data_IF_955987363930
#
_entry.id   IF_955987363930
#
_cell.length_a   1.000
_cell.length_b   1.000
_cell.length_c   1.000
_cell.angle_alpha   90.00
_cell.angle_beta   90.00
_cell.angle_gamma   90.00
#
_symmetry.space_group_name_H-M   'P 1'
#
loop_
_entity.id
_entity.type
_entity.pdbx_description
1 polymer ?
#
# COMPACT_ATOMS: atom_id res chain seq x y z
N UNK A 1 -46.47 -11.17 13.54
CA UNK A 1 -47.63 -11.20 12.48
C UNK A 1 -47.21 -9.79 11.77
N UNK A 2 -46.92 -9.66 10.45
CA UNK A 2 -47.06 -8.52 9.38
C UNK A 2 -45.49 -8.94 9.09
N UNK A 3 -45.38 -9.74 7.97
CA UNK A 3 -44.78 -9.61 7.02
C UNK A 3 -45.00 -10.78 5.78
N UNK A 4 -46.50 -10.89 5.69
CA UNK A 4 -46.89 -11.96 5.38
C UNK A 4 -47.96 -11.47 3.73
N UNK A 5 -48.43 -10.13 3.40
CA UNK A 5 -49.13 -9.40 3.17
C UNK A 5 -48.62 -8.43 1.52
N UNK A 6 -47.44 -9.04 1.40
CA UNK A 6 -46.59 -7.88 0.70
C UNK A 6 -46.36 -8.97 -0.85
N UNK A 7 -46.88 -9.87 -0.89
CA UNK A 7 -46.50 -11.01 -1.80
C UNK A 7 -47.86 -11.53 -3.20
N UNK A 8 -49.29 -11.38 -2.64
CA UNK A 8 -50.25 -11.59 -3.10
C UNK A 8 -51.31 -10.67 -3.83
N UNK A 9 -50.14 -9.59 -4.85
CA UNK A 9 -51.05 -9.03 -6.16
C UNK A 9 -50.61 -8.69 -7.21
N UNK A 10 -49.74 -9.71 -7.48
CA UNK A 10 -49.03 -9.83 -8.86
C UNK A 10 -49.15 -11.30 -9.63
N UNK A 11 -50.09 -11.77 -9.00
CA UNK A 11 -51.20 -13.40 -9.56
C UNK A 11 -52.04 -13.21 -10.07
N UNK A 12 -52.47 -12.89 -11.04
CA UNK A 12 -54.13 -12.77 -11.34
C UNK A 12 -53.71 -12.36 -12.82
N UNK A 13 -53.95 -13.29 -14.04
CA UNK A 13 -54.34 -13.19 -15.04
C UNK A 13 -53.62 -13.12 -16.03
N UNK A 14 -52.99 -14.22 -16.25
CA UNK A 14 -52.69 -14.66 -17.56
C UNK A 14 -53.18 -15.75 -18.49
N UNK A 15 -54.33 -15.62 -19.10
CA UNK A 15 -55.17 -16.36 -20.08
C UNK A 15 -53.78 -16.76 -21.05
N UNK A 16 -53.96 -18.08 -21.33
CA UNK A 16 -53.27 -18.88 -22.70
C UNK A 16 -53.94 -18.61 -23.57
N UNK A 17 -53.73 -17.92 -24.64
CA UNK A 17 -54.11 -17.51 -26.19
C UNK A 17 -53.22 -16.55 -26.71
N UNK A 18 -52.66 -16.87 -26.86
CA UNK A 18 -51.27 -17.20 -28.11
C UNK A 18 -50.95 -17.96 -29.15
N UNK A 19 -52.20 -17.66 -29.73
CA UNK A 19 -52.09 -18.06 -31.12
C UNK A 19 -50.71 -18.09 -31.78
N UNK A 20 -50.11 -19.07 -32.06
CA UNK A 20 -48.99 -19.21 -32.69
C UNK A 20 -48.89 -18.22 -34.24
N UNK A 21 -48.86 -17.04 -34.38
CA UNK A 21 -48.92 -16.24 -35.70
C UNK A 21 -47.50 -16.63 -36.48
N UNK A 22 -47.40 -17.33 -37.06
CA UNK A 22 -46.25 -17.34 -37.75
C UNK A 22 -45.38 -15.69 -37.80
N UNK A 23 -44.61 -15.31 -37.36
CA UNK A 23 -44.28 -14.29 -37.95
C UNK A 23 -43.58 -14.29 -39.24
N UNK A 24 -44.42 -13.34 -40.10
CA UNK A 24 -43.45 -12.77 -41.30
C UNK A 24 -42.04 -12.35 -40.95
N UNK A 25 -41.40 -13.13 -42.05
CA UNK A 25 -39.57 -12.46 -41.96
C UNK A 25 -39.17 -11.31 -41.64
N UNK A 26 -39.92 -10.05 -42.21
CA UNK A 26 -40.05 -9.14 -41.89
C UNK A 26 -40.03 -8.33 -40.66
N UNK A 27 -40.97 -9.18 -39.98
CA UNK A 27 -41.81 -8.52 -38.41
C UNK A 27 -40.28 -9.25 -37.83
N UNK A 28 -39.90 -10.48 -38.11
CA UNK A 28 -38.61 -10.87 -36.87
C UNK A 28 -37.43 -10.07 -37.15
N UNK A 29 -37.15 -9.63 -38.58
CA UNK A 29 -36.01 -8.63 -39.19
C UNK A 29 -36.36 -7.34 -38.34
N UNK A 30 -37.35 -6.75 -37.93
CA UNK A 30 -37.76 -5.75 -37.11
C UNK A 30 -37.32 -5.78 -36.06
N UNK A 31 -38.02 -6.95 -35.26
CA UNK A 31 -37.32 -6.94 -33.68
C UNK A 31 -36.39 -7.18 -33.45
N UNK A 32 -35.36 -7.97 -34.05
CA UNK A 32 -34.50 -8.42 -33.77
C UNK A 32 -33.43 -6.68 -33.84
N UNK A 33 -33.73 -6.04 -34.79
CA UNK A 33 -33.07 -4.99 -35.35
C UNK A 33 -33.41 -3.86 -34.37
N UNK A 34 -34.57 -3.77 -33.68
CA UNK A 34 -34.72 -3.37 -32.58
C UNK A 34 -34.18 -3.71 -30.99
N UNK A 35 -34.33 -4.72 -30.94
CA UNK A 35 -33.30 -5.49 -29.66
C UNK A 35 -32.06 -5.04 -30.11
N UNK A 36 -30.90 -5.80 -31.22
CA UNK A 36 -29.96 -5.13 -30.87
C UNK A 36 -29.62 -3.59 -31.17
N UNK A 37 -30.37 -2.81 -31.33
CA UNK A 37 -30.19 -0.75 -31.15
C UNK A 37 -30.63 -1.09 -29.74
N UNK A 38 -31.34 -1.12 -28.78
CA UNK A 38 -31.82 -1.40 -27.78
C UNK A 38 -30.55 -1.70 -26.72
N UNK A 39 -29.88 -2.56 -26.93
CA UNK A 39 -28.70 -3.51 -26.51
C UNK A 39 -27.37 -2.34 -26.75
N UNK A 40 -27.75 -1.99 -28.21
CA UNK A 40 -26.03 -0.79 -28.14
C UNK A 40 -26.35 0.44 -27.34
N UNK A 41 -27.65 0.78 -26.82
CA UNK A 41 -28.15 1.99 -26.30
C UNK A 41 -28.00 1.84 -25.07
N UNK A 42 -27.82 0.64 -24.55
CA UNK A 42 -28.01 0.27 -23.15
C UNK A 42 -26.29 0.13 -22.90
N UNK A 43 -25.43 -0.76 -23.59
CA UNK A 43 -23.94 -0.22 -23.41
C UNK A 43 -23.01 1.07 -23.90
N UNK A 44 -23.73 1.71 -25.01
CA UNK A 44 -23.60 3.26 -24.98
C UNK A 44 -23.85 4.09 -23.64
N UNK A 45 -24.61 3.84 -22.87
CA UNK A 45 -24.66 4.34 -21.86
C UNK A 45 -24.58 3.73 -20.34
N UNK A 46 -23.81 2.91 -19.83
CA UNK A 46 -23.40 2.42 -19.46
C UNK A 46 -22.30 3.16 -18.91
N UNK A 47 -22.05 3.63 -17.35
CA UNK A 47 -20.62 4.45 -17.03
C UNK A 47 -19.40 4.03 -16.83
N UNK A 48 -19.13 2.56 -17.36
CA UNK A 48 -17.98 1.57 -17.31
C UNK A 48 -17.46 1.81 -19.13
N UNK A 49 -16.07 1.61 -19.23
CA UNK A 49 -15.44 1.70 -20.79
C UNK A 49 -15.80 -0.11 -20.96
N UNK A 50 -16.93 -0.25 -22.45
CA UNK A 50 -17.10 -1.62 -22.46
C UNK A 50 -16.22 -1.68 -23.75
N UNK A 51 -15.09 -2.75 -24.35
CA UNK A 51 -14.30 -3.18 -25.83
C UNK A 51 -14.32 -4.31 -25.58
N UNK A 52 -14.89 -4.40 -27.36
CA UNK A 52 -14.87 -5.80 -27.64
C UNK A 52 -13.53 -6.29 -28.94
N UNK A 53 -12.95 -7.14 -28.55
CA UNK A 53 -11.86 -7.80 -28.72
C UNK A 53 -12.55 -9.00 -30.19
N UNK A 54 -11.94 -8.88 -30.96
CA UNK A 54 -12.28 -10.24 -32.20
C UNK A 54 -10.90 -10.82 -31.86
N UNK A 55 -11.14 -12.67 -32.38
CA UNK A 55 -10.33 -13.93 -31.91
C UNK A 55 -8.76 -13.28 -32.67
N UNK A 56 -8.49 -12.06 -33.51
CA UNK A 56 -7.43 -11.46 -33.32
C UNK A 56 -6.44 -10.47 -32.58
N UNK A 57 -7.37 -10.08 -31.66
CA UNK A 57 -6.57 -9.14 -30.56
C UNK A 57 -6.96 -7.83 -31.12
N UNK A 58 -7.50 -7.41 -31.93
CA UNK A 58 -7.83 -5.64 -32.66
C UNK A 58 -8.97 -5.37 -32.11
N UNK A 59 -9.63 -4.02 -31.72
CA UNK A 59 -10.75 -4.00 -31.25
C UNK A 59 -12.04 -3.99 -31.78
N UNK A 60 -12.94 -4.37 -31.73
CA UNK A 60 -13.44 -4.66 -32.60
C UNK A 60 -14.79 -3.68 -32.44
N UNK A 61 -15.30 -3.48 -31.16
CA UNK A 61 -16.06 -2.54 -31.08
C UNK A 61 -15.56 -1.59 -29.33
N UNK A 62 -16.08 -0.36 -29.23
CA UNK A 62 -16.43 0.21 -28.21
C UNK A 62 -16.91 1.26 -27.99
N UNK A 63 -17.47 1.26 -26.82
CA UNK A 63 -18.42 2.27 -25.77
C UNK A 63 -17.96 3.93 -26.05
N UNK A 64 -18.99 4.69 -26.13
CA UNK A 64 -18.14 6.03 -25.66
C UNK A 64 -17.48 6.42 -24.63
N UNK A 65 -17.62 5.62 -23.32
CA UNK A 65 -16.84 6.03 -22.55
C UNK A 65 -15.05 5.04 -22.44
N UNK A 66 -15.13 3.97 -23.34
CA UNK A 66 -13.71 3.75 -23.46
C UNK A 66 -13.18 4.34 -24.70
N UNK A 67 -13.59 5.15 -25.15
CA UNK A 67 -13.24 6.61 -26.46
C UNK A 67 -12.78 7.02 -25.60
N UNK A 68 -13.37 7.63 -24.68
CA UNK A 68 -12.93 8.89 -23.94
C UNK A 68 -11.85 8.83 -22.92
N UNK A 69 -11.89 7.18 -22.17
CA UNK A 69 -10.47 6.67 -21.10
C UNK A 69 -9.41 6.48 -21.73
N UNK A 70 -9.11 5.81 -22.74
CA UNK A 70 -8.25 5.39 -23.99
C UNK A 70 -7.55 6.24 -25.16
N UNK A 71 -8.72 7.37 -25.80
CA UNK A 71 -7.93 7.81 -26.58
C UNK A 71 -8.57 7.85 -27.69
N UNK A 72 -8.32 8.53 -28.83
CA UNK A 72 -8.61 7.76 -30.36
C UNK A 72 -7.13 7.99 -30.92
N UNK A 73 -7.33 7.07 -31.99
CA UNK A 73 -8.28 6.07 -32.82
C UNK A 73 -8.04 4.78 -31.92
N UNK A 74 -9.58 4.06 -31.80
CA UNK A 74 -9.42 3.09 -30.53
C UNK A 74 -10.02 2.02 -31.60
N UNK A 75 -10.85 1.87 -31.90
CA UNK A 75 -11.92 0.19 -33.31
C UNK A 75 -10.60 0.22 -34.28
N UNK A 76 -10.47 -1.11 -34.54
CA UNK A 76 -9.65 -1.12 -35.60
C UNK A 76 -7.98 -1.24 -35.29
N UNK A 77 -8.14 -0.87 -34.19
CA UNK A 77 -6.55 -0.43 -32.95
C UNK A 77 -6.21 -2.28 -32.33
N UNK A 78 -4.72 -2.57 -32.69
CA UNK A 78 -4.73 -4.50 -31.99
C UNK A 78 -4.37 -3.55 -30.48
N UNK A 79 -4.85 -4.66 -29.50
CA UNK A 79 -5.25 -4.11 -28.16
C UNK A 79 -3.80 -3.55 -27.31
N UNK A 80 -2.72 -4.68 -27.61
CA UNK A 80 -1.15 -4.30 -26.83
C UNK A 80 -0.93 -2.76 -27.44
N UNK A 81 -1.24 -2.39 -29.08
CA UNK A 81 -0.47 -0.65 -28.89
C UNK A 81 -1.94 0.06 -27.90
N UNK A 82 -3.15 -0.17 -28.17
CA UNK A 82 -3.58 0.58 -27.28
C UNK A 82 -2.91 0.65 -25.76
N UNK A 83 -2.99 -0.29 -25.38
CA UNK A 83 -2.19 -0.56 -23.61
C UNK A 83 -1.07 0.20 -23.55
N UNK A 84 0.24 -0.38 -24.70
CA UNK A 84 1.13 0.84 -24.80
C UNK A 84 1.03 2.23 -24.48
N UNK A 85 0.04 3.03 -25.54
CA UNK A 85 -0.53 3.75 -25.75
C UNK A 85 -1.20 5.07 -24.72
N UNK A 86 -1.59 3.89 -23.65
CA UNK A 86 -3.00 4.09 -23.33
C UNK A 86 -2.42 4.13 -21.35
N UNK A 87 -2.14 3.14 -21.33
CA UNK A 87 -1.73 2.66 -19.90
C UNK A 87 -0.32 3.10 -19.12
N UNK A 88 -0.52 3.14 -17.83
CA UNK A 88 1.00 3.41 -17.14
C UNK A 88 0.56 2.80 -15.90
N UNK A 89 1.17 1.46 -16.11
CA UNK A 89 0.99 0.45 -14.95
C UNK A 89 1.95 1.17 -13.42
N UNK A 90 1.72 1.33 -12.58
CA UNK A 90 2.43 1.66 -11.40
C UNK A 90 2.40 0.71 -10.47
N UNK A 91 2.95 0.14 -9.65
CA UNK A 91 3.45 -0.37 -8.85
C UNK A 91 2.28 -0.66 -7.62
N UNK A 92 1.74 0.13 -7.45
CA UNK A 92 0.86 0.82 -6.89
C UNK A 92 -0.76 0.09 -6.58
N UNK A 93 -0.62 -0.34 -8.69
CA UNK A 93 -1.72 -0.60 -9.06
C UNK A 93 -2.30 -2.25 -8.52
N UNK A 94 -2.04 -2.30 -8.01
CA UNK A 94 -1.99 -4.26 -7.74
C UNK A 94 -3.26 -4.63 -8.43
N UNK A 95 -4.54 -5.02 -8.00
CA UNK A 95 -5.52 -5.39 -9.29
C UNK A 95 -6.35 -4.77 -9.86
N UNK A 96 -5.32 -3.38 -10.11
CA UNK A 96 -5.77 -2.27 -10.71
C UNK A 96 -4.69 -1.93 -12.06
N UNK A 97 -5.17 -0.85 -12.39
CA UNK A 97 -3.92 -0.20 -13.97
C UNK A 97 -4.25 0.96 -13.80
N UNK A 98 -3.38 1.70 -14.06
CA UNK A 98 -2.72 3.27 -13.61
C UNK A 98 -2.98 3.25 -15.27
N UNK A 99 -4.01 4.94 -16.19
CA UNK A 99 -3.88 5.47 -16.73
C UNK A 99 -3.08 6.20 -17.44
N UNK A 100 -2.35 6.57 -18.16
CA UNK A 100 -1.41 7.51 -18.61
C UNK A 100 -1.94 9.35 -18.34
N UNK A 101 -3.49 9.51 -18.20
CA UNK A 101 -3.97 10.75 -17.90
C UNK A 101 -4.04 10.59 -16.14
N UNK A 102 -3.78 9.26 -15.82
CA UNK A 102 -3.88 8.93 -14.08
C UNK A 102 -4.60 8.46 -13.42
N UNK A 103 -5.79 8.63 -14.34
CA UNK A 103 -6.45 7.64 -13.74
C UNK A 103 -6.41 6.53 -13.42
N UNK A 104 -7.33 5.75 -12.32
CA UNK A 104 -7.19 4.39 -12.08
C UNK A 104 -8.36 3.41 -12.37
N UNK A 105 -7.98 2.37 -13.52
CA UNK A 105 -8.96 1.71 -13.51
C UNK A 105 -8.97 0.07 -13.37
N UNK A 106 -9.98 -0.17 -12.96
CA UNK A 106 -10.27 -2.30 -12.89
C UNK A 106 -10.32 -2.73 -13.81
N UNK A 107 -9.83 -3.44 -14.07
CA UNK A 107 -9.59 -4.15 -15.79
C UNK A 107 -10.67 -5.86 -15.38
N UNK A 108 -11.28 -5.94 -16.16
CA UNK A 108 -11.76 -7.44 -16.12
C UNK A 108 -12.13 -7.81 -17.43
N UNK A 109 -11.61 -9.13 -17.56
CA UNK A 109 -11.39 -9.50 -19.22
C UNK A 109 -12.16 -10.90 -19.19
N UNK A 110 -13.35 -10.96 -19.97
CA UNK A 110 -14.38 -12.60 -19.96
C UNK A 110 -14.49 -12.51 -21.63
N UNK A 111 -14.45 -14.26 -22.05
CA UNK A 111 -14.72 -14.58 -23.16
C UNK A 111 -16.30 -14.52 -23.73
N UNK A 112 -16.36 -14.55 -25.09
CA UNK A 112 -17.47 -13.99 -25.69
C UNK A 112 -17.83 -15.03 -25.91
N UNK A 113 -18.07 -16.46 -25.30
CA UNK A 113 -18.61 -17.82 -25.58
C UNK A 113 -20.03 -17.86 -25.60
N UNK A 114 -20.52 -18.18 -27.16
CA UNK A 114 -20.00 -18.80 -27.67
C UNK A 114 -19.42 -18.15 -29.03
N UNK A 115 -18.84 -16.75 -29.19
CA UNK A 115 -18.20 -16.31 -30.28
C UNK A 115 -16.82 -16.35 -30.35
N UNK A 116 -15.74 -16.35 -31.22
CA UNK A 116 -14.79 -15.81 -31.10
C UNK A 116 -14.66 -14.18 -30.69
N UNK A 117 -13.83 -13.74 -29.65
CA UNK A 117 -12.98 -13.21 -28.69
C UNK A 117 -13.41 -12.52 -27.62
N UNK A 118 -12.99 -11.76 -27.55
CA UNK A 118 -12.92 -10.91 -26.00
C UNK A 118 -13.93 -9.78 -25.49
N UNK A 119 -14.40 -9.69 -24.17
CA UNK A 119 -15.07 -8.39 -23.44
C UNK A 119 -14.15 -7.95 -22.68
N UNK A 120 -13.38 -6.70 -22.83
CA UNK A 120 -12.83 -5.80 -21.73
C UNK A 120 -13.55 -4.83 -21.41
N UNK A 121 -13.65 -4.52 -20.09
CA UNK A 121 -14.47 -3.79 -19.07
C UNK A 121 -13.54 -3.28 -18.02
N UNK A 122 -13.71 -1.92 -18.45
CA UNK A 122 -12.75 -0.90 -17.19
C UNK A 122 -13.63 0.07 -16.67
N UNK A 123 -13.57 -0.31 -15.34
CA UNK A 123 -14.23 0.78 -14.25
C UNK A 123 -13.46 1.50 -13.91
N UNK A 124 -13.59 2.95 -13.88
CA UNK A 124 -12.90 4.32 -13.42
C UNK A 124 -12.81 4.31 -11.53
N UNK A 125 -12.36 3.59 -11.24
CA UNK A 125 -12.10 3.87 -9.35
C UNK A 125 -11.04 4.96 -9.10
N UNK A 126 -10.89 6.00 -9.69
CA UNK A 126 -10.11 6.95 -9.33
C UNK A 126 -10.53 8.05 -8.05
N UNK A 127 -12.01 8.01 -8.07
CA UNK A 127 -12.69 9.05 -6.95
C UNK A 127 -12.95 8.39 -6.12
N UNK A 128 -13.17 7.04 -6.37
CA UNK A 128 -12.91 5.98 -4.81
C UNK A 128 -11.75 5.87 -4.46
N UNK A 129 -10.64 6.00 -4.92
CA UNK A 129 -9.10 5.67 -4.27
C UNK A 129 -9.10 6.94 -3.86
N UNK A 130 -8.89 8.00 -4.64
CA UNK A 130 -8.98 9.40 -3.60
C UNK A 130 -9.73 9.54 -2.40
N UNK A 131 -11.00 9.24 -2.43
CA UNK A 131 -11.62 9.42 -0.89
C UNK A 131 -11.47 8.25 0.24
N UNK A 132 -10.95 7.31 -0.55
CA UNK A 132 -10.73 6.15 0.68
C UNK A 132 -9.39 6.87 1.01
N UNK A 133 -8.41 7.15 0.27
CA UNK A 133 -7.03 7.84 0.85
C UNK A 133 -7.04 9.41 1.80
N UNK A 134 -8.51 10.25 1.39
CA UNK A 134 -8.62 11.61 2.23
C UNK A 134 -9.56 10.81 3.35
N UNK A 135 -10.23 9.80 3.59
CA UNK A 135 -10.25 8.92 4.46
C UNK A 135 -9.94 8.51 5.72
N UNK A 136 -8.78 7.61 5.17
CA UNK A 136 -7.55 7.25 5.64
C UNK A 136 -6.91 8.40 6.34
N UNK A 137 -6.09 9.23 5.64
CA UNK A 137 -5.86 10.33 6.08
C UNK A 137 -6.52 11.06 7.25
N UNK A 138 -7.84 11.19 7.19
CA UNK A 138 -8.96 12.17 8.40
C UNK A 138 -8.91 11.40 9.83
N UNK A 139 -8.80 10.01 9.40
CA UNK A 139 -8.66 9.04 10.42
C UNK A 139 -7.83 9.17 11.27
N UNK A 140 -6.35 9.51 10.40
CA UNK A 140 -5.04 9.29 11.39
C UNK A 140 -5.31 10.66 11.99
N UNK A 141 -5.48 11.90 11.16
CA UNK A 141 -5.50 13.45 11.90
C UNK A 141 -6.80 12.94 13.24
N UNK A 142 -7.50 12.51 13.07
CA UNK A 142 -8.86 12.23 14.22
C UNK A 142 -8.19 11.01 15.39
N UNK A 143 -7.32 10.32 15.16
CA UNK A 143 -6.48 9.57 16.12
C UNK A 143 -5.19 10.48 16.94
N UNK A 144 -4.63 11.07 16.17
CA UNK A 144 -3.77 12.03 16.24
C UNK A 144 -4.92 13.06 17.05
N UNK A 145 -5.37 13.67 17.25
CA UNK A 145 -6.27 14.53 17.76
C UNK A 145 -7.20 14.42 18.80
N UNK A 146 -7.43 12.81 19.23
CA UNK A 146 -7.68 12.47 20.40
C UNK A 146 -6.76 12.24 21.19
N UNK A 147 -5.46 12.13 20.93
CA UNK A 147 -4.23 12.01 21.63
C UNK A 147 -3.48 12.86 22.12
N UNK A 148 -3.59 14.01 21.20
CA UNK A 148 -3.24 15.40 22.08
C UNK A 148 -2.37 15.78 22.75
N UNK A 149 -3.57 15.12 24.52
CA UNK A 149 -3.16 15.65 24.99
C UNK A 149 -2.03 14.68 26.06
N UNK A 150 -2.16 13.45 25.47
CA UNK A 150 -1.26 12.13 25.62
C UNK A 150 0.33 12.63 25.06
N UNK A 151 0.17 13.20 23.83
CA UNK A 151 1.71 13.52 23.03
C UNK A 151 1.87 14.81 23.76
N UNK A 152 1.16 15.81 24.65
CA UNK A 152 1.78 16.90 25.08
C UNK A 152 2.76 16.16 25.85
N UNK A 153 1.99 15.62 27.18
CA UNK A 153 2.71 15.36 28.35
C UNK A 153 3.80 14.34 27.47
N UNK A 154 4.15 13.19 26.69
CA UNK A 154 5.61 12.78 26.01
C UNK A 154 6.29 14.07 25.90
N UNK A 155 6.27 14.70 25.02
CA UNK A 155 7.12 15.95 24.89
C UNK A 155 7.24 16.68 26.13
N UNK A 156 6.23 17.26 26.64
CA UNK A 156 6.86 17.96 27.96
C UNK A 156 7.94 17.10 28.88
N UNK A 157 7.68 15.44 28.46
CA UNK A 157 9.15 15.35 29.76
C UNK A 157 10.24 14.81 29.51
N UNK A 158 10.70 14.67 28.15
CA UNK A 158 11.69 14.87 28.10
C UNK A 158 12.48 15.96 27.63
N UNK A 159 11.35 17.70 26.87
CA UNK A 159 11.92 18.47 27.35
C UNK A 159 12.21 19.33 28.67
N UNK A 160 11.51 18.88 29.45
CA UNK A 160 11.53 19.46 31.23
C UNK A 160 12.84 18.57 31.16
N UNK A 161 13.24 17.60 31.05
CA UNK A 161 14.79 17.02 31.59
C UNK A 161 16.31 17.40 30.94
N UNK A 162 15.69 18.20 29.54
CA UNK A 162 16.98 18.30 28.93
C UNK A 162 16.76 20.33 29.26
N UNK A 163 16.31 20.70 29.88
CA UNK A 163 15.86 21.94 30.51
C UNK A 163 16.59 21.82 31.58
N UNK A 164 16.44 20.62 32.42
CA UNK A 164 16.91 20.75 33.80
C UNK A 164 18.62 20.30 33.60
N UNK A 165 18.88 19.66 32.70
CA UNK A 165 20.77 19.20 32.40
C UNK A 165 21.39 20.51 32.03
N UNK A 166 20.43 21.45 30.93
CA UNK A 166 20.82 22.66 30.12
C UNK A 166 21.06 23.79 31.69
N UNK A 167 20.20 24.04 32.46
CA UNK A 167 20.31 25.13 33.28
C UNK A 167 21.85 24.12 34.04
N UNK A 168 21.82 22.80 34.87
CA UNK A 168 22.82 22.58 35.64
C UNK A 168 24.02 22.80 35.09
N UNK A 169 24.67 22.62 33.34
CA UNK A 169 25.53 23.31 32.77
C UNK A 169 25.85 24.38 33.19
N UNK A 170 24.93 25.28 33.08
CA UNK A 170 25.51 27.03 33.75
C UNK A 170 25.98 26.98 35.26
N UNK A 171 26.47 26.05 35.85
CA UNK A 171 26.86 26.51 37.19
C UNK A 171 28.25 26.04 36.76
N UNK A 172 28.90 27.12 37.52
CA UNK A 172 30.04 27.15 38.02
C UNK A 172 30.59 26.33 38.87
N UNK A 173 30.39 25.75 39.54
CA UNK A 173 30.80 24.54 40.60
C UNK A 173 30.72 23.39 40.22
N UNK A 174 30.16 22.59 38.85
CA UNK A 174 30.34 21.93 38.39
C UNK A 174 31.59 20.86 38.09
N UNK A 175 31.59 19.86 38.03
CA UNK A 175 32.95 18.84 38.15
C UNK A 175 33.08 18.45 36.39
N UNK A 176 34.39 18.23 36.17
CA UNK A 176 34.49 17.77 34.28
C UNK A 176 33.46 17.11 33.93
N UNK A 177 33.93 16.08 34.71
CA UNK A 177 32.72 14.44 34.54
C UNK A 177 31.07 14.71 34.75
N UNK A 178 30.73 15.69 35.92
CA UNK A 178 29.34 15.84 35.95
C UNK A 178 28.63 16.50 34.67
N UNK A 179 30.09 17.63 34.22
CA UNK A 179 29.73 18.48 32.89
C UNK A 179 29.46 17.44 31.73
N UNK A 180 30.01 16.57 31.19
CA UNK A 180 29.72 15.46 30.46
C UNK A 180 28.73 14.60 30.38
N UNK A 181 28.40 14.28 31.98
CA UNK A 181 27.41 13.43 31.99
C UNK A 181 26.20 14.12 31.63
N UNK A 182 26.03 15.63 31.74
CA UNK A 182 24.95 16.09 31.43
C UNK A 182 25.08 16.67 30.37
N UNK A 183 25.68 17.15 29.90
CA UNK A 183 26.07 17.04 28.28
C UNK A 183 25.27 15.59 27.28
N UNK A 184 25.82 15.02 27.52
CA UNK A 184 25.28 13.65 26.84
C UNK A 184 23.72 13.60 26.80
N UNK A 185 23.15 13.51 28.35
CA UNK A 185 21.99 13.34 28.75
C UNK A 185 21.20 14.56 28.04
N UNK A 186 21.64 15.67 27.92
CA UNK A 186 20.88 16.53 27.17
C UNK A 186 20.71 16.43 25.78
N UNK A 187 21.61 16.08 25.32
CA UNK A 187 21.96 15.66 23.59
C UNK A 187 20.96 14.14 23.21
N UNK A 188 20.96 13.23 24.17
CA UNK A 188 19.98 11.71 23.93
C UNK A 188 18.32 12.28 24.56
N UNK A 189 18.42 13.60 25.00
CA UNK A 189 16.71 13.91 25.37
C UNK A 189 16.21 14.78 24.24
N UNK A 190 17.19 15.51 23.43
CA UNK A 190 17.18 16.24 22.24
C UNK A 190 16.88 15.20 20.91
N UNK A 191 17.78 14.08 20.83
CA UNK A 191 17.30 13.00 20.02
C UNK A 191 16.59 12.31 20.53
N UNK A 192 15.69 12.26 21.34
CA UNK A 192 14.34 11.42 21.60
C UNK A 192 12.96 12.10 21.41
N UNK A 193 13.46 13.77 21.51
CA UNK A 193 12.39 14.37 20.92
C UNK A 193 12.20 14.42 19.87
N UNK A 194 13.32 14.65 18.73
CA UNK A 194 13.75 14.94 17.45
C UNK A 194 12.93 13.54 16.76
N UNK A 195 13.16 12.33 16.92
CA UNK A 195 12.70 11.38 16.85
C UNK A 195 11.13 11.08 17.16
N UNK A 196 10.61 11.56 18.19
CA UNK A 196 8.89 11.58 18.53
C UNK A 196 8.77 12.50 17.43
N UNK A 197 8.72 13.70 17.27
CA UNK A 197 8.37 14.70 16.23
C UNK A 197 8.48 13.82 14.87
N UNK A 198 9.68 13.12 14.31
CA UNK A 198 9.17 12.85 13.17
C UNK A 198 8.50 11.70 12.80
N UNK A 199 8.12 10.53 14.08
CA UNK A 199 7.44 9.94 14.05
C UNK A 199 5.71 10.33 13.89
N UNK A 200 5.74 11.11 14.60
CA UNK A 200 4.48 11.77 14.22
C UNK A 200 4.40 12.74 13.01
N UNK A 201 5.58 13.23 12.58
CA UNK A 201 5.11 13.59 10.97
C UNK A 201 5.10 12.32 9.91
N UNK A 202 5.69 11.36 10.62
CA UNK A 202 5.67 10.41 9.24
C UNK A 202 3.99 9.39 9.24
N UNK A 203 3.94 9.34 10.58
CA UNK A 203 2.19 9.17 10.61
C UNK A 203 1.48 9.77 10.50
N UNK A 204 1.44 11.06 10.06
CA UNK A 204 0.62 12.23 9.66
C UNK A 204 1.06 12.06 8.05
N UNK A 205 2.00 11.71 7.53
CA UNK A 205 1.46 12.24 5.89
C UNK A 205 1.57 10.72 5.27
N UNK A 206 1.74 9.54 6.16
CA UNK A 206 1.61 8.14 5.88
C UNK A 206 -0.19 8.37 4.70
N UNK A 207 0.47 7.41 3.75
CA UNK A 207 -0.97 7.66 2.47
C UNK A 207 -1.54 8.71 2.11
N UNK A 208 -0.40 9.99 2.19
CA UNK A 208 -0.87 11.18 0.99
C UNK A 208 -0.26 10.39 -0.14
N UNK A 209 0.01 10.69 -1.90
CA UNK A 209 0.04 10.41 -2.84
C UNK A 209 1.97 10.74 -2.56
N UNK A 210 2.64 10.04 -2.25
CA UNK A 210 4.51 10.33 -2.23
C UNK A 210 4.70 10.08 -3.81
N UNK A 211 5.84 10.92 -4.33
CA UNK A 211 6.19 10.58 -5.24
C UNK A 211 7.27 9.05 -5.43
N UNK A 212 6.96 8.07 -5.88
CA UNK A 212 7.40 6.75 -5.76
C UNK A 212 8.65 6.56 -7.14
N UNK A 213 9.44 5.92 -7.16
CA UNK A 213 10.32 5.56 -8.25
C UNK A 213 10.92 4.19 -7.82
N UNK A 214 11.16 3.73 -9.26
CA UNK A 214 11.94 2.51 -9.01
C UNK A 214 13.08 2.80 -7.85
N UNK A 215 13.59 1.58 -7.25
CA UNK A 215 14.15 1.54 -5.99
C UNK A 215 14.76 0.13 -6.06
N UNK A 216 16.25 0.42 -5.71
CA UNK A 216 16.93 -0.56 -5.66
C UNK A 216 16.49 -1.35 -4.15
N UNK A 217 16.90 -2.05 -3.92
CA UNK A 217 16.91 -2.75 -2.40
C UNK A 217 18.51 -2.97 -2.24
N UNK A 218 19.61 -2.98 -2.21
CA UNK A 218 20.72 -3.18 -2.29
C UNK A 218 21.27 -1.41 -2.19
N UNK A 219 20.20 -0.71 -2.75
CA UNK A 219 20.65 0.68 -2.29
C UNK A 219 19.86 1.17 -1.04
N UNK A 220 18.64 0.83 -0.66
CA UNK A 220 17.68 1.16 0.46
C UNK A 220 18.33 0.50 1.28
N UNK A 221 19.16 -0.74 1.87
CA UNK A 221 19.65 -1.46 2.78
C UNK A 221 20.67 -0.36 3.06
N UNK A 222 21.59 -0.31 2.07
CA UNK A 222 23.08 0.43 2.66
C UNK A 222 22.62 1.89 3.21
N UNK A 223 21.47 2.84 2.58
CA UNK A 223 21.05 3.84 3.40
C UNK A 223 20.77 3.60 4.13
N UNK A 224 19.58 2.38 5.10
CA UNK A 224 18.96 1.98 5.74
C UNK A 224 20.32 2.23 7.12
N UNK A 225 21.69 1.61 7.10
CA UNK A 225 22.64 1.21 7.32
C UNK A 225 23.45 2.15 8.31
N UNK A 226 23.71 2.92 7.01
CA UNK A 226 24.13 4.49 7.05
C UNK A 226 23.17 5.29 8.25
N UNK A 227 22.19 5.67 8.02
CA UNK A 227 21.30 5.95 8.92
C UNK A 227 21.52 5.63 10.57
N UNK A 228 21.78 4.34 10.82
CA UNK A 228 21.76 3.98 11.88
C UNK A 228 23.29 3.28 12.62
N UNK A 229 24.31 3.59 11.65
CA UNK A 229 25.77 3.38 11.98
C UNK A 229 26.47 3.69 13.16
N UNK A 230 26.32 5.15 13.53
CA UNK A 230 26.39 5.49 14.62
C UNK A 230 26.06 5.13 16.08
N UNK A 231 24.51 4.55 15.76
CA UNK A 231 23.80 3.67 16.88
C UNK A 231 24.48 2.75 17.17
N UNK A 232 24.62 1.97 16.25
CA UNK A 232 25.16 0.43 16.23
C UNK A 232 26.46 0.47 16.77
N UNK A 233 27.18 1.72 16.75
CA UNK A 233 28.55 1.71 17.15
C UNK A 233 28.25 2.19 18.64
N UNK A 234 27.82 3.09 18.94
CA UNK A 234 27.47 3.59 20.76
C UNK A 234 27.26 2.58 21.07
N UNK A 235 26.01 1.79 20.54
CA UNK A 235 25.49 0.66 21.51
C UNK A 235 26.23 -0.36 21.93
N UNK A 236 27.41 -0.81 21.17
CA UNK A 236 28.43 -1.59 20.93
C UNK A 236 27.37 -2.96 20.91
N UNK A 237 26.57 -2.59 19.34
CA UNK A 237 25.79 -3.47 19.03
C UNK A 237 25.92 -4.27 17.63
N UNK A 238 25.51 -5.12 16.69
CA UNK A 238 25.86 -5.76 15.61
C UNK A 238 24.75 -6.16 14.52
N UNK A 239 24.60 -5.57 13.53
CA UNK A 239 23.68 -5.70 12.69
C UNK A 239 24.92 -6.24 11.72
N UNK A 240 24.06 -7.51 10.83
CA UNK A 240 24.49 -8.46 9.78
C UNK A 240 23.36 -8.09 9.09
N UNK A 241 24.18 -7.50 7.19
CA UNK A 241 23.12 -7.11 6.27
C UNK A 241 22.79 -8.40 5.23
N UNK A 242 22.33 -9.03 4.97
CA UNK A 242 21.41 -10.03 3.73
C UNK A 242 20.97 -9.05 2.32
N UNK A 243 21.69 -9.03 1.04
CA UNK A 243 21.33 -8.18 0.48
C UNK A 243 20.78 -9.43 -0.66
N UNK A 244 19.15 -8.53 -1.33
CA UNK A 244 19.41 -9.62 -2.49
C UNK A 244 20.60 -9.73 -3.54
N UNK A 245 20.71 -11.32 -3.97
CA UNK A 245 21.33 -11.27 -5.24
C UNK A 245 20.48 -12.02 -6.38
N UNK A 246 19.67 -11.60 -7.54
CA UNK A 246 20.47 -10.41 -8.18
C UNK A 246 19.36 -9.42 -6.78
N UNK A 247 19.78 -7.95 -7.56
CA UNK A 247 19.59 -6.55 -7.05
C UNK A 247 17.80 -6.92 -7.52
N UNK A 248 17.01 -6.43 -6.45
CA UNK A 248 15.72 -6.06 -6.95
C UNK A 248 15.44 -5.10 -6.50
N UNK A 249 14.02 -4.67 -7.47
CA UNK A 249 13.41 -3.34 -7.49
C UNK A 249 12.00 -3.63 -6.84
N UNK A 250 11.84 -2.54 -6.12
CA UNK A 250 10.60 -2.03 -5.86
C UNK A 250 10.06 -0.30 -6.19
N UNK A 251 8.70 -0.27 -6.17
CA UNK A 251 7.83 1.00 -6.42
C UNK A 251 7.91 1.86 -4.63
N UNK A 252 8.73 2.43 -4.38
CA UNK A 252 8.69 3.46 -3.41
C UNK A 252 9.40 4.85 -3.50
N UNK A 253 9.21 5.16 -1.89
CA UNK A 253 9.58 6.83 -1.59
C UNK A 253 10.58 6.09 -0.86
N UNK A 254 12.07 6.64 -1.38
CA UNK A 254 13.27 5.97 -0.50
C UNK A 254 12.98 6.55 0.75
N UNK A 255 12.83 7.88 1.20
CA UNK A 255 12.59 8.23 2.55
C UNK A 255 11.84 7.57 3.45
N UNK A 256 11.06 7.57 3.08
CA UNK A 256 9.50 6.92 3.66
C UNK A 256 9.72 5.59 4.06
N UNK A 257 10.77 4.58 3.11
CA UNK A 257 11.25 3.25 3.18
C UNK A 257 12.18 2.97 4.27
N UNK A 258 13.00 3.69 3.93
CA UNK A 258 14.45 3.65 5.12
C UNK A 258 13.89 4.42 6.75
N UNK A 259 13.12 5.30 6.30
CA UNK A 259 12.80 5.47 7.50
C UNK A 259 11.99 4.35 8.27
N UNK A 260 11.31 3.90 7.85
CA UNK A 260 10.68 2.50 8.54
C UNK A 260 11.01 1.37 8.71
N UNK A 261 12.42 1.19 8.23
CA UNK A 261 13.43 0.49 8.07
C UNK A 261 14.21 0.31 9.99
N UNK A 262 14.64 1.92 9.62
CA UNK A 262 15.24 2.52 10.74
C UNK A 262 14.30 2.31 12.09
N UNK A 263 13.17 2.62 12.12
CA UNK A 263 12.62 2.54 12.45
C UNK A 263 12.15 0.70 13.68
N UNK A 264 12.17 0.20 12.65
CA UNK A 264 12.40 -1.24 13.36
C UNK A 264 13.46 -1.56 13.63
N UNK A 265 14.71 -1.13 13.77
CA UNK A 265 16.29 -1.17 13.78
C UNK A 265 16.46 -0.91 15.22
N UNK A 266 15.95 0.69 15.28
CA UNK A 266 15.71 1.30 16.18
C UNK A 266 15.14 0.79 17.67
N UNK A 267 13.76 0.45 17.11
CA UNK A 267 13.19 0.00 18.01
C UNK A 267 13.44 -1.73 18.69
N UNK A 268 14.10 -2.30 17.95
CA UNK A 268 15.13 -3.76 18.51
C UNK A 268 15.87 -3.14 19.44
N UNK A 269 17.19 -1.99 19.26
CA UNK A 269 18.09 -2.14 19.69
C UNK A 269 17.55 -1.01 20.97
N UNK A 270 16.37 0.02 21.52
CA UNK A 270 16.14 -0.03 22.43
C UNK A 270 15.36 -0.69 23.29
N UNK A 271 14.92 -1.97 22.72
CA UNK A 271 14.22 -2.97 23.61
C UNK A 271 15.53 -3.86 24.21
N UNK A 272 16.61 -4.26 23.96
CA UNK A 272 17.74 -4.70 23.69
C UNK A 272 18.90 -4.48 24.26
N UNK A 273 19.04 -3.10 24.00
CA UNK A 273 20.25 -2.09 24.81
C UNK A 273 21.54 -2.49 24.31
N UNK A 274 22.44 -2.49 25.12
CA UNK A 274 23.98 -2.73 24.45
C UNK A 274 23.96 -3.98 24.09
N UNK A 275 24.71 -4.26 22.76
CA UNK A 275 25.36 -5.72 22.57
C UNK A 275 23.88 -6.11 22.11
N UNK A 276 22.99 -5.49 21.48
CA UNK A 276 22.14 -5.87 20.32
C UNK A 276 22.61 -6.80 19.45
N UNK A 277 21.73 -8.21 18.63
CA UNK A 277 22.14 -8.69 17.49
C UNK A 277 21.16 -8.67 16.38
N UNK A 278 21.11 -7.77 15.37
CA UNK A 278 20.53 -7.51 14.47
C UNK A 278 20.79 -8.23 13.11
N UNK A 279 19.55 -8.91 12.29
CA UNK A 279 19.85 -9.44 11.12
C UNK A 279 19.00 -8.38 10.33
N UNK A 280 19.30 -8.16 8.96
CA UNK A 280 18.87 -7.15 7.91
C UNK A 280 18.59 -7.86 6.88
N UNK A 281 17.58 -8.51 6.17
CA UNK A 281 17.49 -9.33 5.29
C UNK A 281 16.71 -8.61 4.32
N UNK A 282 16.92 -9.26 2.96
CA UNK A 282 15.81 -8.78 1.34
C UNK A 282 16.22 -9.71 0.83
N UNK A 283 15.19 -10.56 0.44
CA UNK A 283 14.83 -11.39 -0.69
C UNK A 283 13.32 -11.71 -1.53
N UNK A 284 13.49 -12.34 -2.11
CA UNK A 284 11.91 -12.86 -2.96
C UNK A 284 11.36 -13.57 -2.04
N UNK A 285 9.72 -13.80 -1.63
CA UNK A 285 9.09 -14.25 -0.80
C UNK A 285 9.30 -15.88 -1.75
N UNK A 286 9.64 -16.48 -0.33
CA UNK A 286 9.64 -18.13 -1.15
C UNK A 286 7.83 -18.92 -1.53
N UNK A 287 7.16 -18.22 -0.95
CA UNK A 287 5.83 -18.48 -1.04
C UNK A 287 5.20 -18.03 -2.83
N UNK A 288 5.31 -16.56 -2.53
CA UNK A 288 5.34 -15.78 -4.01
C UNK A 288 6.46 -15.13 -4.66
N UNK A 289 6.66 -15.24 -5.67
CA UNK A 289 7.78 -14.85 -6.39
C UNK A 289 8.10 -13.67 -6.97
N UNK A 290 6.84 -12.55 -7.32
CA UNK A 290 5.99 -11.69 -7.37
C UNK A 290 6.17 -10.57 -6.05
N UNK A 291 6.73 -11.03 -4.49
CA UNK A 291 6.65 -10.18 -3.34
C UNK A 291 8.54 -10.85 -3.47
N UNK A 292 8.80 -9.25 -3.05
CA UNK A 292 9.81 -9.10 -2.15
C UNK A 292 10.02 -8.91 -0.66
N UNK A 293 10.14 -9.62 0.20
CA UNK A 293 10.58 -9.49 1.74
C UNK A 293 11.70 -8.94 1.88
N UNK A 294 11.64 -7.96 3.01
CA UNK A 294 12.24 -6.68 3.92
C UNK A 294 12.12 -7.41 5.34
N UNK A 295 13.21 -8.41 6.12
CA UNK A 295 12.89 -8.83 7.16
C UNK A 295 14.17 -7.84 8.13
N UNK A 296 13.69 -7.59 9.49
CA UNK A 296 14.13 -6.92 10.68
C UNK A 296 14.10 -8.15 11.79
N UNK A 297 15.66 -8.46 12.21
CA UNK A 297 15.57 -9.44 13.22
C UNK A 297 16.34 -9.33 14.51
N UNK A 298 15.63 -9.71 15.70
CA UNK A 298 16.57 -9.35 16.69
C UNK A 298 17.13 -10.71 17.82
N UNK A 299 17.87 -10.31 18.55
CA UNK A 299 17.86 -11.35 19.87
C UNK A 299 17.49 -11.02 20.67
N UNK A 300 16.29 -10.23 20.93
CA UNK A 300 15.38 -9.34 22.57
C UNK A 300 14.89 -10.58 22.37
N UNK A 301 14.11 -10.15 23.35
CA UNK A 301 12.72 -10.86 24.56
C UNK A 301 11.36 -11.44 23.22
N UNK A 302 11.39 -11.05 22.09
CA UNK A 302 10.20 -11.22 21.13
C UNK A 302 9.05 -10.03 21.69
N UNK A 303 7.68 -10.74 21.33
CA UNK A 303 6.65 -10.40 21.38
C UNK A 303 5.72 -11.15 22.45
N UNK A 304 5.03 -10.98 23.43
CA UNK A 304 4.38 -12.14 24.17
C UNK A 304 2.85 -12.42 22.75
N UNK A 305 2.64 -12.94 22.73
CA UNK A 305 1.42 -13.90 22.21
C UNK A 305 -0.09 -13.01 22.34
N UNK A 306 -0.55 -12.61 23.58
CA UNK A 306 -0.91 -11.57 23.92
C UNK A 306 -1.08 -10.07 23.09
N UNK A 307 0.25 -9.71 23.16
CA UNK A 307 0.33 -8.44 23.04
C UNK A 307 0.52 -8.45 21.25
N UNK A 308 0.58 -9.26 20.16
CA UNK A 308 0.99 -9.62 18.95
C UNK A 308 0.10 -8.64 18.24
N UNK A 309 -1.23 -8.68 18.41
CA UNK A 309 -2.30 -8.00 17.91
C UNK A 309 -2.52 -6.39 17.53
N UNK A 310 -1.74 -5.99 19.08
CA UNK A 310 -1.88 -4.61 18.96
C UNK A 310 -0.85 -3.87 19.05
N UNK A 311 0.31 -4.62 19.00
CA UNK A 311 2.03 -3.90 18.64
C UNK A 311 1.97 -2.40 17.58
N UNK A 312 1.06 -3.04 16.53
CA UNK A 312 0.57 -2.22 15.42
C UNK A 312 -0.42 -1.20 15.70
N UNK A 313 -0.98 -1.37 16.39
CA UNK A 313 -2.28 -0.25 17.01
C UNK A 313 -1.32 1.11 17.43
N UNK A 314 -1.91 2.48 16.83
CA UNK A 314 -1.29 3.60 17.37
C UNK A 314 -1.55 3.60 18.74
N UNK A 315 -0.36 3.84 19.39
CA UNK A 315 -0.02 4.47 20.74
C UNK A 315 -0.23 3.90 21.89
N UNK A 316 0.12 2.37 20.90
CA UNK A 316 0.28 1.32 21.48
C UNK A 316 1.56 1.16 22.27
N UNK A 317 2.29 0.73 23.27
CA UNK A 317 3.69 0.89 24.32
C UNK A 317 3.29 -0.04 25.37
N UNK A 318 4.66 -0.46 25.50
CA UNK A 318 5.13 -1.13 26.64
C UNK A 318 6.04 -0.69 27.52
N UNK A 319 6.64 0.41 26.95
CA UNK A 319 7.74 1.10 26.85
C UNK A 319 7.31 2.63 27.87
N UNK A 320 7.69 2.86 29.07
CA UNK A 320 7.06 4.20 29.80
C UNK A 320 7.89 5.57 28.66
N UNK A 321 8.40 5.47 27.83
CA UNK A 321 8.95 6.37 27.50
C UNK A 321 8.82 5.87 25.42
N UNK A 322 7.59 5.01 25.87
CA UNK A 322 7.66 4.70 23.83
C UNK A 322 6.11 5.90 23.77
N UNK A 323 6.38 6.21 22.59
CA UNK A 323 5.34 6.98 21.68
C UNK A 323 4.06 5.81 21.69
N UNK A 324 4.51 4.66 21.10
CA UNK A 324 3.57 3.87 20.14
C UNK A 324 3.51 3.82 19.21
N UNK A 325 3.99 5.20 18.23
CA UNK A 325 3.88 5.46 17.00
C UNK A 325 4.66 4.55 15.99
N UNK A 326 5.61 4.02 16.48
CA UNK A 326 6.58 3.61 15.95
C UNK A 326 6.04 2.04 14.73
N UNK A 327 5.83 1.16 15.33
CA UNK A 327 4.95 0.07 14.70
C UNK A 327 3.90 0.45 13.69
N UNK A 328 3.25 1.65 14.31
CA UNK A 328 2.11 2.19 13.52
C UNK A 328 2.71 2.81 12.25
N UNK A 329 3.57 3.61 12.72
CA UNK A 329 4.31 4.31 11.54
C UNK A 329 4.92 2.84 9.96
N UNK A 330 5.26 2.33 10.86
CA UNK A 330 6.03 1.02 10.19
C UNK A 330 4.55 0.41 8.96
N UNK A 331 3.48 0.11 9.70
CA UNK A 331 2.62 -0.13 9.32
C UNK A 331 1.72 0.41 8.14
N UNK A 332 1.59 2.12 8.66
CA UNK A 332 1.34 2.86 7.41
C UNK A 332 2.76 3.15 6.24
N UNK A 333 3.71 2.83 6.25
CA UNK A 333 3.85 2.96 5.52
C UNK A 333 4.25 2.20 4.28
N UNK A 334 4.47 0.53 5.00
CA UNK A 334 3.74 -0.61 3.88
C UNK A 334 2.60 -0.28 3.60
N UNK A 335 1.00 -0.24 3.79
CA UNK A 335 0.67 -0.25 3.41
C UNK A 335 0.51 1.37 2.14
N UNK A 336 0.88 2.31 2.38
CA UNK A 336 0.82 3.25 1.79
C UNK A 336 1.99 2.74 -0.26
N UNK A 337 2.70 1.79 0.12
CA UNK A 337 3.59 1.48 -0.87
C UNK A 337 3.16 0.06 -1.54
N UNK A 338 1.71 -0.64 -1.43
CA UNK A 338 0.79 -1.76 -1.49
C UNK A 338 1.40 -2.83 -0.66
N UNK A 339 2.43 -2.50 0.11
CA UNK A 339 3.19 -3.65 1.08
C UNK A 339 2.34 -4.32 2.61
N UNK A 340 2.66 -4.73 3.09
CA UNK A 340 2.03 -5.43 4.41
C UNK A 340 3.33 -5.75 4.95
N UNK A 341 3.21 -5.84 6.47
CA UNK A 341 4.04 -6.09 7.90
C UNK A 341 3.40 -7.45 8.28
N UNK A 342 4.11 -8.22 8.75
CA UNK A 342 4.09 -8.99 9.36
C UNK A 342 5.20 -9.23 11.21
N UNK A 343 4.99 -10.12 11.68
CA UNK A 343 5.38 -10.50 12.98
C UNK A 343 5.87 -11.91 13.09
N UNK A 344 6.67 -12.29 13.48
CA UNK A 344 7.13 -13.80 13.67
C UNK A 344 8.21 -13.69 15.04
N UNK A 345 8.52 -14.93 15.24
CA UNK A 345 9.25 -15.13 16.33
C UNK A 345 10.70 -15.10 15.43
N UNK A 346 12.34 -14.46 15.88
CA UNK A 346 13.16 -14.66 15.05
C UNK A 346 13.78 -15.29 15.55
N UNK A 347 14.87 -16.44 14.35
CA UNK A 347 15.91 -17.20 14.93
C UNK A 347 16.48 -17.25 15.96
N UNK A 348 17.46 -15.74 16.29
CA UNK A 348 18.34 -15.12 16.78
C UNK A 348 17.18 -15.28 18.45
N UNK A 349 16.14 -15.71 18.69
CA UNK A 349 15.29 -15.93 19.78
C UNK A 349 14.45 -14.78 19.82
N UNK A 350 14.20 -13.42 19.19
CA UNK A 350 13.13 -12.17 19.43
C UNK A 350 12.76 -12.36 18.49
N UNK A 351 12.42 -11.18 17.89
CA UNK A 351 11.59 -10.27 17.27
C UNK A 351 12.13 -10.62 15.81
N UNK A 352 10.79 -10.78 14.86
CA UNK A 352 10.89 -10.59 13.51
C UNK A 352 10.14 -10.04 12.96
N UNK A 353 9.97 -8.67 12.44
CA UNK A 353 9.57 -8.35 11.14
C UNK A 353 9.53 -8.02 9.98
N UNK A 354 8.61 -8.60 9.27
CA UNK A 354 8.78 -8.84 8.03
C UNK A 354 7.87 -7.76 7.05
N UNK A 355 8.54 -7.07 5.90
CA UNK A 355 7.59 -5.92 5.01
C UNK A 355 7.70 -7.18 4.00
N UNK A 356 6.72 -6.85 3.37
CA UNK A 356 6.34 -8.06 1.59
C UNK A 356 5.78 -6.37 0.96
N UNK A 357 6.57 -6.03 -0.43
CA UNK A 357 6.32 -5.45 -1.25
C UNK A 357 6.25 -6.26 -2.66
N UNK A 358 5.24 -5.62 -3.27
CA UNK A 358 5.67 -5.97 -4.73
C UNK A 358 7.06 -5.61 -5.46
N UNK A 359 7.42 -6.46 -6.59
CA UNK A 359 8.72 -6.60 -7.14
C UNK A 359 8.51 -5.62 -8.53
N UNK A 360 9.27 -5.06 -8.65
CA UNK A 360 9.24 -3.98 -9.74
C UNK A 360 9.59 -4.26 -10.88
N UNK A 361 8.91 -5.01 -11.68
CA UNK A 361 9.89 -5.69 -13.25
C UNK A 361 9.21 -4.48 -14.28
N UNK A 362 10.38 -3.40 -14.40
CA UNK A 362 10.15 -2.47 -15.64
C UNK A 362 9.68 -3.36 -17.35
N UNK A 363 8.62 -2.76 -17.42
CA UNK A 363 7.94 -2.66 -18.74
C UNK A 363 8.90 -3.06 -19.99
N UNK A 364 9.92 -3.56 -20.07
CA UNK A 364 10.75 -3.72 -21.41
C UNK A 364 9.62 -4.17 -22.72
N UNK A 365 9.89 -3.07 -23.30
CA UNK A 365 8.78 -3.40 -25.31
C UNK A 365 9.57 -4.33 -25.60
N UNK A 366 8.65 -5.87 -25.44
CA UNK A 366 9.46 -7.03 -26.19
C UNK A 366 9.00 -8.20 -25.46
N UNK A 367 8.27 -8.11 -23.98
CA UNK A 367 7.91 -9.48 -23.04
C UNK A 367 6.12 -9.75 -23.05
N UNK A 368 6.11 -10.60 -24.33
CA UNK A 368 4.85 -11.06 -24.37
C UNK A 368 4.44 -11.40 -22.84
N UNK A 369 3.43 -10.89 -22.50
CA UNK A 369 2.14 -11.26 -21.21
C UNK A 369 1.70 -12.23 -21.20
N UNK A 370 2.71 -13.51 -20.90
CA UNK A 370 1.60 -14.60 -20.42
C UNK A 370 1.05 -14.83 -19.81
N UNK A 371 -0.06 -13.97 -19.69
CA UNK A 371 -1.23 -14.05 -18.79
C UNK A 371 -2.06 -15.53 -19.16
N UNK A 372 -1.94 -16.49 -19.37
CA UNK A 372 -2.92 -17.61 -19.87
C UNK A 372 -2.42 -18.74 -18.78
N UNK A 373 -3.14 -18.86 -18.13
CA UNK A 373 -3.87 -20.57 -17.90
C UNK A 373 -3.22 -20.62 -16.38
N UNK A 374 -3.84 -20.29 -15.20
CA UNK A 374 -4.25 -21.39 -14.50
C UNK A 374 -5.26 -20.51 -13.64
#
# INVERSE_FOLDING_TARGET
MSTAKAYAYVAAEVQPDVQLQTATPAATAIHTARQARRLQHLVNNLPTAVIVLDERGYVAEANPVAISMLGEPLVGQRWLDVIARSFRPRSDDGMEVSLLDGRRVKLAISSLEPEAGQLIVLTDLTETRQLQSRLAHLQRLSTLGKMMASLAHQIRTPLSSALLYAQNLTSPKLNPDSREQFQHKLVARLVDLEQQVNDMLLFARAGREQQVEPLSLQRLLCDVFAGVEALVEQQQSQIHIQLPEPDVQILGNPRSLAGAIQNLVQNSMQIIGQGAVLKLEARLDTVNPQLVMIAVEDNGPGVPEHLQQQIFEPFFTTRSQGTGLGLAVVQAVAHSHNGSIRYSTSVLGGARFELLFPVYVPVTAGQELSYANN
#
